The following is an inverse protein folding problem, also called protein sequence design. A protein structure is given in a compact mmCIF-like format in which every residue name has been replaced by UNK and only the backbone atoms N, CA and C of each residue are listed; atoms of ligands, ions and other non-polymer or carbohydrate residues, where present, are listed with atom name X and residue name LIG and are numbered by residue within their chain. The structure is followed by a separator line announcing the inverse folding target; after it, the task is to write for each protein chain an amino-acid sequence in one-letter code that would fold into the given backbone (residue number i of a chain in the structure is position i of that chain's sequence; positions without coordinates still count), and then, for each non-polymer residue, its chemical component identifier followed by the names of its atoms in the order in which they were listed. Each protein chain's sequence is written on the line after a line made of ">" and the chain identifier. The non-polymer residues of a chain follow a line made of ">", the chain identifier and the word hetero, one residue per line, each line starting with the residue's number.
data_IF_268968484156
#
_entry.id   IF_268968484156
#
_cell.length_a   1.000
_cell.length_b   1.000
_cell.length_c   1.000
_cell.angle_alpha   90.00
_cell.angle_beta   90.00
_cell.angle_gamma   90.00
#
_symmetry.space_group_name_H-M   'P 1'
#
loop_
_entity.id
_entity.type
_entity.pdbx_description
1 polymer ?
#
# COMPACT_ATOMS: atom_id res chain seq x y z
N UNK A 1 6.87 -4.20 9.81
CA UNK A 1 8.37 -3.55 9.79
C UNK A 1 8.98 -3.79 10.80
N UNK A 2 9.94 -4.51 11.00
CA UNK A 2 10.74 -4.51 12.06
C UNK A 2 12.29 -4.28 12.24
N UNK A 3 13.09 -3.06 12.32
CA UNK A 3 14.26 -3.19 12.14
C UNK A 3 14.81 -3.02 13.72
N UNK A 4 15.91 -4.12 13.45
CA UNK A 4 16.60 -4.04 14.95
C UNK A 4 17.89 -3.64 14.69
N UNK A 5 19.00 -2.79 15.48
CA UNK A 5 20.24 -1.85 15.69
C UNK A 5 20.07 -2.18 17.07
N UNK A 6 22.12 -2.03 17.01
CA UNK A 6 22.50 -2.01 18.30
C UNK A 6 22.08 -1.04 19.24
N UNK A 7 21.22 -0.14 19.24
CA UNK A 7 20.91 0.97 19.57
C UNK A 7 19.45 0.48 20.42
N UNK A 8 18.72 -0.57 19.34
CA UNK A 8 17.46 -1.04 20.16
C UNK A 8 16.26 -1.45 18.93
N UNK A 9 15.06 -2.11 18.97
CA UNK A 9 14.43 -2.06 17.97
C UNK A 9 13.79 -0.99 17.81
N UNK A 10 13.03 -1.13 16.65
CA UNK A 10 11.76 -0.25 15.82
C UNK A 10 11.05 -1.16 15.09
N UNK A 11 10.02 -0.91 15.28
CA UNK A 11 8.91 -1.15 14.63
C UNK A 11 7.44 -0.64 14.31
N UNK A 12 7.13 -0.86 12.77
CA UNK A 12 6.54 0.48 11.97
C UNK A 12 5.50 -1.17 11.66
N UNK A 13 4.42 -0.57 12.16
CA UNK A 13 2.32 -0.94 11.78
C UNK A 13 2.37 -0.23 10.62
N UNK A 14 2.24 -0.77 9.06
CA UNK A 14 1.56 0.21 8.08
C UNK A 14 0.27 -0.52 7.96
N UNK A 15 -0.93 0.34 7.50
CA UNK A 15 -2.18 -0.48 7.27
C UNK A 15 -2.48 0.95 6.65
N UNK A 16 -3.34 0.31 5.52
CA UNK A 16 -3.99 0.62 4.38
C UNK A 16 -5.49 0.91 3.82
N UNK A 17 -6.07 1.70 4.53
CA UNK A 17 -7.65 1.61 4.07
C UNK A 17 -8.07 2.25 2.70
N UNK A 18 -8.87 1.41 2.30
CA UNK A 18 -9.19 1.64 0.56
C UNK A 18 -10.49 2.47 0.92
N UNK A 19 -10.68 3.95 0.79
CA UNK A 19 -11.85 5.22 0.71
C UNK A 19 -12.77 5.29 -0.41
N UNK A 20 -11.72 5.58 -1.56
CA UNK A 20 -12.38 5.71 -2.72
C UNK A 20 -11.54 4.82 -3.73
N UNK A 21 -12.66 4.17 -4.79
CA UNK A 21 -11.76 3.65 -5.77
C UNK A 21 -10.36 4.59 -6.39
N UNK A 22 -8.98 3.79 -6.61
CA UNK A 22 -8.17 4.32 -6.56
C UNK A 22 -7.06 5.99 -5.37
N UNK A 23 -8.27 5.81 -4.36
CA UNK A 23 -7.88 6.59 -3.39
C UNK A 23 -7.60 5.70 -2.15
N UNK A 24 -6.45 5.76 -1.28
CA UNK A 24 -6.02 5.02 -0.42
C UNK A 24 -5.86 5.95 0.94
N UNK A 25 -6.09 5.70 2.21
CA UNK A 25 -5.49 6.01 2.89
C UNK A 25 -4.35 5.49 4.06
N UNK A 26 -3.15 5.39 3.80
CA UNK A 26 -2.15 5.06 4.53
C UNK A 26 -1.45 5.81 6.26
N UNK A 27 -1.62 4.61 6.73
CA UNK A 27 -1.06 5.21 8.10
C UNK A 27 -0.15 4.19 8.47
N UNK A 28 0.99 5.00 9.08
CA UNK A 28 2.28 4.45 9.27
C UNK A 28 2.21 4.84 11.13
N UNK A 29 2.17 3.62 11.82
CA UNK A 29 2.92 3.99 13.35
C UNK A 29 4.05 3.06 13.82
N UNK A 30 4.67 3.91 14.36
CA UNK A 30 6.16 3.61 14.53
C UNK A 30 6.13 3.51 16.39
N UNK A 31 6.49 2.27 16.73
CA UNK A 31 7.14 1.86 18.16
C UNK A 31 8.53 1.88 18.34
N UNK A 32 8.84 2.50 19.27
CA UNK A 32 10.17 1.85 19.97
C UNK A 32 10.42 1.16 21.10
N UNK A 33 11.54 0.72 21.54
CA UNK A 33 11.88 0.03 22.41
C UNK A 33 12.29 1.13 23.67
N UNK A 34 12.44 0.85 25.23
CA UNK A 34 12.57 2.00 25.59
C UNK A 34 13.96 2.68 25.78
N UNK A 35 14.94 1.33 25.21
CA UNK A 35 16.49 1.96 24.97
C UNK A 35 17.04 2.54 23.83
N UNK A 36 15.60 2.60 22.52
CA UNK A 36 15.71 3.51 21.64
C UNK A 36 16.48 4.89 21.77
N UNK A 37 17.07 5.61 21.09
CA UNK A 37 16.88 7.15 21.53
C UNK A 37 16.20 7.35 20.91
N UNK A 38 15.62 8.66 20.94
CA UNK A 38 14.33 9.48 20.06
C UNK A 38 14.83 9.87 18.75
N UNK A 39 16.21 10.65 18.59
CA UNK A 39 16.35 11.30 17.85
C UNK A 39 16.77 9.91 16.38
N UNK A 40 17.03 8.65 16.71
CA UNK A 40 16.88 7.63 15.86
C UNK A 40 15.72 7.73 15.36
N UNK A 41 14.87 7.15 16.36
CA UNK A 41 13.45 7.40 15.45
C UNK A 41 12.43 8.54 14.60
N UNK A 42 13.34 9.52 14.84
CA UNK A 42 13.28 10.47 14.22
C UNK A 42 13.67 10.74 12.83
N UNK A 43 15.05 10.00 12.85
CA UNK A 43 15.83 9.98 11.58
C UNK A 43 15.76 9.02 10.55
N UNK A 44 15.12 7.65 11.11
CA UNK A 44 14.40 6.64 10.82
C UNK A 44 12.63 7.22 9.88
N UNK A 45 11.71 7.33 10.99
CA UNK A 45 10.63 7.86 10.54
C UNK A 45 11.08 9.20 9.06
N UNK A 46 11.79 10.10 9.39
CA UNK A 46 12.22 11.07 8.48
C UNK A 46 12.66 9.98 6.79
N UNK A 47 13.42 9.62 6.64
CA UNK A 47 13.88 8.42 5.96
C UNK A 47 12.62 7.75 5.43
N UNK A 48 12.33 6.59 6.21
CA UNK A 48 10.83 6.33 5.51
C UNK A 48 9.46 7.18 5.11
N UNK A 49 9.32 8.66 5.53
CA UNK A 49 8.64 9.36 4.79
C UNK A 49 9.06 9.55 3.48
N UNK A 50 10.36 9.81 2.94
CA UNK A 50 10.85 10.28 1.73
C UNK A 50 10.87 8.99 0.53
N UNK A 51 11.11 7.95 1.15
CA UNK A 51 10.86 6.46 1.01
C UNK A 51 9.27 6.62 0.25
N UNK A 52 8.13 6.69 1.06
CA UNK A 52 6.93 6.67 1.00
C UNK A 52 6.49 8.04 -0.23
N UNK A 53 6.78 8.92 -0.30
CA UNK A 53 6.96 10.14 -1.36
C UNK A 53 7.58 9.92 -2.84
N UNK A 54 8.34 9.16 -2.77
CA UNK A 54 8.76 8.38 -4.28
C UNK A 54 8.01 7.61 -4.46
N UNK A 55 7.59 6.41 -3.94
CA UNK A 55 6.52 5.83 -4.03
C UNK A 55 5.17 6.22 -4.70
N UNK A 56 5.11 6.79 -3.72
CA UNK A 56 3.72 7.79 -3.92
C UNK A 56 3.65 8.53 -5.30
N UNK A 57 5.21 9.13 -5.71
CA UNK A 57 5.22 9.71 -7.18
C UNK A 57 4.87 8.54 -8.39
N UNK A 58 5.60 7.37 -8.44
CA UNK A 58 5.30 6.17 -9.21
C UNK A 58 3.33 5.86 -9.46
N UNK A 59 3.29 5.67 -7.87
CA UNK A 59 2.05 4.98 -8.21
C UNK A 59 0.78 5.61 -8.43
N UNK A 60 0.76 6.97 -7.98
CA UNK A 60 -0.33 8.06 -8.48
C UNK A 60 -0.37 8.17 -10.31
N UNK A 61 0.86 7.99 -10.90
CA UNK A 61 1.40 8.27 -12.22
C UNK A 61 1.28 6.57 -13.36
N UNK A 62 0.85 5.55 -12.24
CA UNK A 62 1.25 4.25 -13.30
C UNK A 62 -0.15 3.84 -13.72
N UNK A 63 -0.36 3.36 -14.73
CA UNK A 63 -1.67 2.68 -14.78
C UNK A 63 -1.45 1.09 -14.30
N UNK A 64 -2.63 0.40 -13.99
CA UNK A 64 -2.47 -0.57 -14.21
C UNK A 64 -3.17 -1.83 -14.92
N UNK A 65 -2.15 -2.97 -14.76
CA UNK A 65 -1.92 -4.08 -15.85
C UNK A 65 -2.74 -5.46 -15.19
N UNK A 66 -3.89 -5.93 -15.90
CA UNK A 66 -4.27 -6.83 -15.26
C UNK A 66 -3.52 -8.14 -15.72
N UNK A 67 -2.27 -8.46 -16.84
CA UNK A 67 -1.41 -9.14 -16.87
C UNK A 67 -0.47 -8.63 -17.49
N UNK A 68 0.76 -8.29 -16.83
CA UNK A 68 2.10 -7.62 -16.55
C UNK A 68 3.02 -8.44 -17.31
N UNK A 69 3.85 -8.02 -18.19
CA UNK A 69 5.22 -8.80 -18.70
C UNK A 69 5.95 -9.00 -17.35
N UNK A 70 6.21 -9.94 -17.04
CA UNK A 70 7.39 -10.52 -16.14
C UNK A 70 8.76 -11.14 -16.68
N UNK A 71 9.77 -10.50 -16.06
CA UNK A 71 10.99 -11.39 -16.67
C UNK A 71 11.65 -11.80 -15.38
N UNK A 72 12.89 -12.52 -15.94
CA UNK A 72 13.79 -13.11 -14.16
C UNK A 72 14.10 -11.95 -13.63
N UNK A 73 13.80 -12.15 -12.60
CA UNK A 73 14.55 -11.22 -11.13
C UNK A 73 12.87 -10.44 -11.18
N UNK A 74 11.95 -10.23 -11.59
CA UNK A 74 10.55 -9.70 -11.15
C UNK A 74 10.15 -10.99 -9.75
N UNK A 75 9.65 -10.26 -8.69
CA UNK A 75 9.06 -10.92 -7.50
C UNK A 75 8.04 -11.89 -7.84
N UNK A 76 7.58 -12.97 -7.17
CA UNK A 76 6.27 -13.82 -7.18
C UNK A 76 4.99 -13.38 -7.75
N UNK A 77 5.08 -12.45 -8.66
CA UNK A 77 4.07 -11.63 -8.76
C UNK A 77 2.58 -12.32 -9.36
N UNK A 78 2.72 -14.01 -10.09
CA UNK A 78 1.42 -14.51 -10.09
C UNK A 78 0.89 -15.01 -8.42
N UNK A 79 2.10 -15.57 -7.70
CA UNK A 79 1.72 -16.32 -6.23
C UNK A 79 0.89 -15.03 -5.69
N UNK A 80 1.62 -13.52 -5.77
CA UNK A 80 1.18 -12.69 -4.58
C UNK A 80 -0.49 -12.51 -5.05
N UNK A 81 -0.72 -12.49 -6.59
CA UNK A 81 -2.08 -11.97 -7.09
C UNK A 81 -3.34 -13.26 -6.95
N UNK A 82 -2.51 -14.34 -6.56
CA UNK A 82 -3.47 -15.44 -6.09
C UNK A 82 -3.97 -15.77 -4.47
N UNK A 83 -2.83 -14.83 -4.24
CA UNK A 83 -3.14 -15.30 -2.33
C UNK A 83 -4.10 -13.61 -1.99
N UNK A 84 -3.75 -12.45 -2.49
CA UNK A 84 -4.27 -11.02 -2.65
C UNK A 84 -5.92 -11.22 -3.00
N UNK A 85 -6.30 -12.74 -4.29
CA UNK A 85 -7.33 -12.53 -4.26
C UNK A 85 -8.00 -12.98 -3.54
N UNK A 86 -7.79 -13.67 -2.59
CA UNK A 86 -8.86 -14.49 -1.61
C UNK A 86 -9.49 -13.58 -0.28
N UNK A 87 -9.29 -12.35 -0.59
CA UNK A 87 -9.63 -11.44 0.58
C UNK A 87 -11.09 -10.89 -0.41
N UNK A 88 -11.12 -10.89 -1.74
CA UNK A 88 -12.71 -10.38 -2.72
C UNK A 88 -13.34 -11.45 -3.00
N UNK A 89 -14.49 -11.47 -3.41
CA UNK A 89 -15.68 -12.10 -3.61
C UNK A 89 -16.15 -11.39 -4.70
N UNK A 90 -17.18 -12.19 -5.14
CA UNK A 90 -18.28 -11.91 -6.37
C UNK A 90 -18.61 -11.13 -6.12
N UNK A 91 -19.66 -10.88 -4.56
CA UNK A 91 -20.13 -9.60 -3.74
C UNK A 91 -19.00 -7.93 -3.97
N UNK A 92 -17.81 -8.35 -4.03
CA UNK A 92 -17.03 -7.70 -3.36
C UNK A 92 -17.27 -6.12 -4.50
N UNK A 93 -17.23 -5.36 -4.42
CA UNK A 93 -17.33 -3.73 -4.93
C UNK A 93 -16.55 -3.65 -6.93
N UNK A 94 -16.76 -3.96 -7.60
CA UNK A 94 -15.71 -3.84 -8.88
C UNK A 94 -15.46 -2.43 -8.98
N UNK A 95 -14.17 -2.17 -9.45
CA UNK A 95 -14.34 -0.79 -9.73
C UNK A 95 -14.75 -0.74 -11.14
N UNK A 96 -15.69 0.45 -11.43
CA UNK A 96 -16.64 0.80 -12.52
C UNK A 96 -17.87 0.81 -12.61
N UNK A 97 -18.15 -0.39 -11.72
CA UNK A 97 -19.49 -0.97 -11.43
C UNK A 97 -20.67 1.01 -10.82
N UNK A 98 -20.13 1.49 -10.25
CA UNK A 98 -20.88 2.48 -9.55
C UNK A 98 -20.67 3.49 -10.57
N UNK A 99 -19.84 4.31 -11.78
CA UNK A 99 -20.17 4.91 -12.65
C UNK A 99 -20.94 4.61 -13.53
N UNK A 100 -21.16 3.46 -13.64
CA UNK A 100 -21.76 2.38 -15.28
C UNK A 100 -23.31 2.53 -14.48
N UNK A 101 -23.72 2.42 -13.36
CA UNK A 101 -24.75 2.24 -12.77
C UNK A 101 -25.39 3.71 -12.71
N UNK A 102 -24.93 4.99 -11.84
CA UNK A 102 -24.64 6.04 -12.35
C UNK A 102 -25.02 6.75 -13.64
N UNK A 103 -24.73 6.65 -14.31
CA UNK A 103 -24.65 6.55 -15.71
C UNK A 103 -26.50 5.88 -16.41
N UNK A 104 -26.46 4.60 -16.43
CA UNK A 104 -27.85 4.22 -16.62
C UNK A 104 -28.94 5.38 -15.49
N UNK A 105 -28.54 5.27 -14.49
CA UNK A 105 -29.75 6.30 -13.73
C UNK A 105 -29.30 7.93 -14.20
N UNK A 106 -28.74 8.18 -15.10
CA UNK A 106 -29.04 9.48 -15.60
C UNK A 106 -29.10 9.52 -17.42
N UNK A 107 -29.73 8.52 -17.81
CA UNK A 107 -29.75 7.77 -19.09
C UNK A 107 -31.27 7.82 -19.34
N UNK A 108 -32.23 7.62 -18.45
CA UNK A 108 -33.46 7.88 -18.13
C UNK A 108 -34.29 9.07 -17.96
#
# INVERSE_FOLDING_TARGET
>A
FQIETPLGGLHLYKTLLPVEPFKLYSEDRWYIDRKTPTWLAWIVAYVAKGALEQDRTVWQNKLYHNKPHLVKGDGPWPAHRRWWNQFYSESSNKVGQRQQAAKELLDW
#
